data_IF_902763657679
#
_entry.id   IF_902763657679
#
_cell.length_a   1.000
_cell.length_b   1.000
_cell.length_c   1.000
_cell.angle_alpha   90.00
_cell.angle_beta   90.00
_cell.angle_gamma   90.00
#
_symmetry.space_group_name_H-M   'P 1'
#
loop_
_entity.id
_entity.type
_entity.pdbx_description
1 polymer ?
#
# COMPACT_ATOMS: atom_id res chain seq x y z
N UNK A 1 17.63 14.52 -13.25
CA UNK A 1 16.62 14.33 -13.14
C UNK A 1 16.39 13.18 -12.36
N UNK A 2 14.68 13.37 -11.31
CA UNK A 2 14.89 12.25 -10.12
C UNK A 2 13.54 11.11 -11.13
N UNK A 3 13.40 10.36 -11.21
CA UNK A 3 12.41 9.26 -11.68
C UNK A 3 11.03 9.61 -10.58
N UNK A 4 10.27 9.86 -11.21
CA UNK A 4 8.75 9.45 -10.82
C UNK A 4 8.43 7.84 -10.08
N UNK A 5 8.16 8.39 -8.74
CA UNK A 5 7.95 7.17 -7.81
C UNK A 5 6.58 7.62 -6.88
N UNK A 6 5.84 6.60 -7.03
CA UNK A 6 4.40 6.06 -6.66
C UNK A 6 4.60 5.50 -5.30
N UNK A 7 4.03 5.74 -4.48
CA UNK A 7 3.68 4.72 -3.29
C UNK A 7 2.51 4.58 -2.98
N UNK A 8 2.22 3.13 -3.12
CA UNK A 8 0.95 2.77 -2.87
C UNK A 8 0.85 2.17 -1.49
N UNK A 9 -0.14 2.23 -0.27
CA UNK A 9 -0.09 1.34 1.29
C UNK A 9 -1.37 1.14 1.35
N UNK A 10 -1.43 -0.60 1.36
CA UNK A 10 -2.58 -1.17 2.15
C UNK A 10 -2.00 -0.81 3.71
N UNK A 11 -2.89 -0.17 4.35
CA UNK A 11 -2.78 0.04 5.81
C UNK A 11 -2.83 -0.98 6.63
N UNK A 12 -1.82 -1.31 7.74
CA UNK A 12 -2.45 -1.50 8.80
C UNK A 12 -1.10 -2.78 9.31
N UNK A 13 -0.94 -3.50 10.22
CA UNK A 13 0.36 -4.12 10.57
C UNK A 13 0.48 -5.60 9.86
N UNK A 14 -0.65 -5.65 9.20
CA UNK A 14 -1.14 -7.17 7.96
C UNK A 14 -0.72 -6.71 6.81
N UNK A 15 -0.28 -4.90 6.49
CA UNK A 15 -1.16 -4.49 4.94
C UNK A 15 0.58 -4.86 4.48
N UNK A 16 0.94 -3.84 3.70
CA UNK A 16 2.25 -3.56 2.75
C UNK A 16 2.23 -2.10 2.05
N UNK A 17 3.54 -1.96 1.59
CA UNK A 17 3.73 -1.06 1.00
C UNK A 17 4.54 -0.78 -0.48
N UNK A 18 4.10 -0.14 -1.19
CA UNK A 18 4.74 -0.59 -2.67
C UNK A 18 5.55 0.76 -3.30
N UNK A 19 6.19 0.68 -4.07
CA UNK A 19 6.93 1.71 -4.96
C UNK A 19 7.11 1.65 -6.18
N UNK A 20 5.95 2.31 -6.79
CA UNK A 20 6.41 1.36 -8.30
C UNK A 20 6.61 2.93 -9.34
N UNK A 21 7.27 2.81 -10.09
CA UNK A 21 8.36 4.02 -11.11
C UNK A 21 6.94 3.68 -12.50
N UNK A 22 6.67 4.77 -12.50
CA UNK A 22 6.09 4.44 -14.00
C UNK A 22 7.11 4.79 -15.19
N UNK A 23 8.35 4.64 -15.39
CA UNK A 23 8.95 5.22 -16.03
C UNK A 23 9.37 3.10 -16.34
N UNK A 24 9.72 2.81 -15.32
CA UNK A 24 10.07 1.22 -15.23
C UNK A 24 8.87 0.25 -15.19
N UNK A 25 7.72 0.24 -15.97
CA UNK A 25 6.54 -0.75 -15.76
C UNK A 25 6.29 -2.00 -14.88
N UNK A 26 7.56 -2.19 -15.73
CA UNK A 26 7.67 -3.84 -15.26
C UNK A 26 8.36 -4.02 -14.21
N UNK A 27 8.53 -3.12 -12.98
CA UNK A 27 9.65 -2.73 -11.37
C UNK A 27 9.01 -2.42 -10.87
N UNK A 28 8.53 -3.19 -9.49
CA UNK A 28 8.07 -2.73 -8.56
C UNK A 28 8.77 -3.15 -6.93
N UNK A 29 8.90 -2.42 -5.96
CA UNK A 29 9.78 -3.11 -5.03
C UNK A 29 8.32 -3.02 -3.82
N UNK A 30 8.47 -3.85 -3.53
CA UNK A 30 7.25 -4.42 -2.13
C UNK A 30 7.62 -4.68 -0.88
N UNK A 31 7.19 -4.43 0.31
CA UNK A 31 7.47 -4.57 1.82
C UNK A 31 5.99 -5.09 2.58
N UNK A 32 5.98 -5.34 3.01
CA UNK A 32 5.19 -6.47 4.39
C UNK A 32 5.19 -4.60 4.99
N UNK A 33 3.95 -4.36 5.47
CA UNK A 33 4.31 -3.02 6.42
C UNK A 33 5.55 -3.38 7.76
N UNK A 34 5.94 -2.37 7.87
CA UNK A 34 7.05 -2.72 8.74
C UNK A 34 6.50 -2.91 10.18
N UNK A 35 6.83 -3.58 10.73
CA UNK A 35 5.80 -3.39 12.35
C UNK A 35 6.93 -4.01 12.73
N UNK A 36 6.49 -4.36 14.55
CA UNK A 36 7.24 -4.54 15.87
C UNK A 36 5.94 -4.65 16.55
N UNK A 37 5.05 -6.47 16.93
CA UNK A 37 4.26 -6.85 17.38
C UNK A 37 2.97 -6.40 16.51
N UNK A 38 2.23 -5.79 17.78
CA UNK A 38 1.04 -5.10 16.83
C UNK A 38 1.04 -3.68 16.31
N UNK A 39 2.20 -3.29 16.00
CA UNK A 39 2.75 -1.75 16.09
C UNK A 39 2.96 -1.73 14.88
N UNK A 40 3.16 -0.40 13.97
CA UNK A 40 3.67 0.26 12.76
C UNK A 40 5.29 0.48 13.71
N UNK A 41 6.47 -0.42 12.71
CA UNK A 41 7.89 0.46 13.42
C UNK A 41 8.09 1.30 12.26
N UNK A 42 7.53 2.64 13.04
CA UNK A 42 7.59 3.93 12.27
C UNK A 42 8.99 4.54 11.63
N UNK A 43 10.38 4.14 12.42
CA UNK A 43 11.97 4.27 12.03
C UNK A 43 11.79 3.28 10.20
N UNK A 44 11.71 2.10 10.88
CA UNK A 44 11.86 1.71 9.64
C UNK A 44 11.02 1.90 8.20
N UNK A 45 9.72 2.30 8.53
CA UNK A 45 8.44 2.83 7.61
C UNK A 45 9.33 3.99 6.90
N UNK A 46 9.46 5.00 8.02
CA UNK A 46 10.55 6.30 7.81
C UNK A 46 11.93 6.02 6.65
N UNK A 47 12.25 4.69 7.28
CA UNK A 47 13.96 4.55 6.24
C UNK A 47 13.37 4.32 4.80
N UNK A 48 12.93 3.18 4.66
CA UNK A 48 12.00 2.82 3.32
C UNK A 48 11.57 4.55 2.13
N UNK A 49 11.11 5.15 3.24
CA UNK A 49 10.45 6.64 2.14
C UNK A 49 11.72 6.87 1.74
N UNK A 50 12.53 7.04 2.72
CA UNK A 50 14.45 8.29 2.48
C UNK A 50 14.50 7.42 0.99
N UNK A 51 14.75 5.87 1.09
CA UNK A 51 15.34 5.00 0.23
C UNK A 51 14.95 5.22 -0.72
N UNK A 52 13.54 5.11 -1.12
CA UNK A 52 13.25 5.39 -2.62
C UNK A 52 12.57 6.42 -2.72
N UNK A 53 12.11 7.51 -2.29
CA UNK A 53 11.80 8.92 -2.57
C UNK A 53 11.24 8.97 -3.08
N UNK A 54 9.74 8.59 -2.78
CA UNK A 54 8.26 8.32 -3.76
C UNK A 54 7.69 10.22 -3.83
N UNK A 55 7.22 10.48 -5.11
CA UNK A 55 6.92 12.04 -5.33
C UNK A 55 5.62 12.03 -4.47
N UNK A 56 4.29 11.01 -4.27
CA UNK A 56 3.22 11.07 -3.82
C UNK A 56 3.04 9.25 -3.69
N UNK A 57 2.22 9.84 -2.82
CA UNK A 57 1.53 8.54 -1.97
C UNK A 57 0.05 8.09 -1.82
N UNK A 58 -0.78 7.36 -2.33
CA UNK A 58 -1.77 6.21 -2.14
C UNK A 58 -2.17 5.54 -1.44
N UNK A 59 -2.90 5.73 -0.44
CA UNK A 59 -3.19 4.91 0.59
C UNK A 59 -4.28 4.47 0.54
N UNK A 60 -5.24 3.71 1.01
CA UNK A 60 -6.48 3.43 1.00
C UNK A 60 -7.03 4.15 2.28
N UNK A 61 -8.07 4.48 2.13
CA UNK A 61 -8.97 4.88 3.23
C UNK A 61 -9.53 3.94 3.74
N UNK A 62 -9.73 3.85 5.06
CA UNK A 62 -10.07 2.90 5.98
C UNK A 62 -11.00 3.63 6.98
N UNK A 63 -12.29 2.69 7.42
CA UNK A 63 -12.84 3.51 7.96
C UNK A 63 -13.28 1.80 9.50
N UNK A 64 -13.54 2.31 10.68
CA UNK A 64 -14.30 1.13 11.59
C UNK A 64 -15.71 0.53 10.75
N UNK A 65 -15.54 -0.83 11.04
CA UNK A 65 -16.52 -1.83 11.12
C UNK A 65 -17.56 -1.91 11.34
N UNK A 66 -18.68 -2.10 11.12
CA UNK A 66 -19.93 -1.86 12.51
C UNK A 66 -19.83 -2.81 13.33
N UNK A 67 -19.52 -4.03 12.89
CA UNK A 67 -19.15 -5.18 13.86
C UNK A 67 -17.95 -5.43 14.11
N UNK A 68 -16.75 -4.49 13.90
CA UNK A 68 -15.36 -4.80 14.67
C UNK A 68 -15.25 -4.53 15.84
N UNK A 69 -14.71 -5.49 16.58
CA UNK A 69 -14.58 -5.58 17.99
C UNK A 69 -13.48 -3.64 18.72
N UNK A 70 -14.22 -3.47 19.77
CA UNK A 70 -13.52 -2.26 20.20
C UNK A 70 -11.89 -2.20 20.16
N UNK A 71 -10.79 -3.55 21.14
CA UNK A 71 -9.50 -3.75 20.72
C UNK A 71 -9.75 -3.37 19.28
N UNK A 72 -9.36 -4.60 18.50
CA UNK A 72 -8.93 -4.37 17.04
C UNK A 72 -9.32 -2.86 16.12
N UNK A 73 -10.42 -1.87 16.54
CA UNK A 73 -10.87 -0.85 15.91
C UNK A 73 -9.51 -0.27 16.31
N UNK A 74 -9.53 0.06 17.74
CA UNK A 74 -8.10 0.90 18.21
C UNK A 74 -6.84 0.56 17.69
N UNK A 75 -6.64 -0.70 17.43
CA UNK A 75 -5.51 -1.17 16.85
C UNK A 75 -4.84 -0.51 15.34
N UNK A 76 -6.00 -1.14 14.81
CA UNK A 76 -6.32 -0.83 13.39
C UNK A 76 -5.95 0.81 13.26
N UNK A 77 -7.27 1.46 13.96
CA UNK A 77 -6.59 3.40 13.94
C UNK A 77 -5.15 3.11 14.21
N UNK A 78 -4.72 3.11 15.27
CA UNK A 78 -3.35 3.57 15.70
C UNK A 78 -2.46 2.82 14.46
N UNK A 79 -2.37 2.04 14.02
CA UNK A 79 -1.25 1.51 12.64
C UNK A 79 -1.90 2.45 11.75
N UNK A 80 -3.15 3.07 11.05
CA UNK A 80 -3.40 3.58 10.10
C UNK A 80 -3.12 4.99 9.96
N UNK A 81 -3.11 5.92 11.89
CA UNK A 81 -3.03 7.10 11.88
C UNK A 81 -1.27 7.21 11.75
N UNK A 82 -0.62 5.98 12.52
CA UNK A 82 1.21 5.91 12.41
C UNK A 82 1.29 6.21 11.32
N UNK A 83 0.36 5.39 9.83
CA UNK A 83 1.22 4.73 8.76
C UNK A 83 1.40 6.52 7.82
N UNK A 84 -0.06 7.44 7.94
CA UNK A 84 -0.34 8.88 7.69
C UNK A 84 0.54 9.27 8.14
N UNK A 85 0.75 9.10 9.58
CA UNK A 85 1.74 10.36 9.87
C UNK A 85 3.12 10.19 9.84
N UNK A 86 3.81 9.28 9.31
CA UNK A 86 4.87 8.85 9.30
C UNK A 86 5.31 9.51 7.77
N UNK A 87 4.56 9.12 6.74
CA UNK A 87 4.10 9.83 4.98
C UNK A 87 4.58 10.95 5.69
N UNK A 88 3.40 12.05 6.27
CA UNK A 88 3.53 13.30 6.23
C UNK A 88 4.68 13.81 6.82
N UNK A 89 4.91 13.42 7.39
CA UNK A 89 6.55 14.08 8.51
C UNK A 89 7.68 13.71 7.45
N UNK A 90 7.59 12.60 6.50
CA UNK A 90 8.45 12.42 5.56
C UNK A 90 8.07 13.76 4.23
N UNK A 91 7.51 14.56 4.31
CA UNK A 91 7.03 15.64 3.27
C UNK A 91 6.33 14.97 2.10
N UNK A 92 6.13 13.76 2.31
CA UNK A 92 5.78 13.19 1.12
C UNK A 92 3.98 13.46 0.61
N UNK A 93 3.22 14.45 -0.45
CA UNK A 93 2.00 14.34 -0.74
C UNK A 93 1.19 12.89 -0.44
N UNK A 94 -0.08 12.99 0.37
CA UNK A 94 -0.63 11.95 0.74
C UNK A 94 -2.46 12.04 0.29
N UNK A 95 -2.70 11.13 -1.00
CA UNK A 95 -4.20 10.82 -1.67
C UNK A 95 -4.78 9.76 -1.18
N UNK A 96 -5.74 10.10 -0.45
CA UNK A 96 -6.58 8.78 0.37
C UNK A 96 -7.55 8.11 -1.22
N UNK A 97 -7.47 7.10 -0.83
CA UNK A 97 -8.28 6.55 -2.00
C UNK A 97 -8.78 5.03 -1.67
N UNK A 98 -10.27 4.85 -1.74
CA UNK A 98 -11.31 4.34 -0.98
C UNK A 98 -10.88 2.76 -2.24
N UNK A 99 -11.07 1.92 -1.47
CA UNK A 99 -11.31 0.55 -1.97
C UNK A 99 -12.01 0.46 -3.28
N UNK A 100 -13.60 1.07 -3.02
CA UNK A 100 -14.26 0.66 -4.19
C UNK A 100 -13.99 1.82 -5.15
N UNK A 101 -12.83 2.49 -5.37
CA UNK A 101 -12.07 3.64 -5.93
C UNK A 101 -11.53 2.61 -7.03
N UNK A 102 -10.39 2.19 -6.57
CA UNK A 102 -8.97 2.19 -7.16
C UNK A 102 -9.21 0.25 -7.72
N UNK A 103 -10.77 -0.48 -6.96
CA UNK A 103 -10.81 -1.56 -7.53
C UNK A 103 -11.79 -1.58 -8.42
N UNK A 104 -12.58 -0.55 -8.47
CA UNK A 104 -12.91 -0.31 -9.93
C UNK A 104 -12.14 0.18 -11.09
N UNK A 105 -11.47 1.07 -10.55
CA UNK A 105 -10.41 1.27 -12.08
C UNK A 105 -10.27 -0.20 -12.46
N UNK A 106 -9.58 -0.84 -12.09
CA UNK A 106 -8.85 -2.50 -12.55
C UNK A 106 -10.19 -3.37 -13.18
N UNK A 107 -11.35 -3.05 -12.84
CA UNK A 107 -12.91 -3.99 -12.84
C UNK A 107 -12.21 -5.40 -11.80
N UNK A 108 -11.84 -5.05 -10.78
CA UNK A 108 -12.03 -5.49 -9.26
C UNK A 108 -12.88 -5.54 -8.15
N UNK A 109 -13.14 -7.12 -7.31
CA UNK A 109 -14.64 -6.19 -6.45
C UNK A 109 -13.62 -6.77 -5.29
N UNK A 110 -14.25 -7.37 -3.79
CA UNK A 110 -13.93 -7.56 -2.88
C UNK A 110 -12.87 -8.84 -2.74
N UNK A 111 -13.02 -10.07 -3.87
CA UNK A 111 -12.49 -11.24 -4.06
C UNK A 111 -10.96 -10.91 -4.25
N UNK A 112 -10.27 -10.84 -2.70
CA UNK A 112 -8.48 -11.30 -2.29
C UNK A 112 -7.84 -11.75 -3.39
N UNK A 113 -8.63 -13.01 -4.18
CA UNK A 113 -7.19 -13.96 -5.03
C UNK A 113 -7.74 -12.99 -6.39
N UNK A 114 -8.41 -11.96 -6.70
CA UNK A 114 -8.79 -11.49 -8.71
C UNK A 114 -7.35 -10.38 -8.21
N UNK A 115 -7.39 -9.56 -7.07
CA UNK A 115 -6.22 -8.57 -7.02
C UNK A 115 -5.22 -9.07 -7.17
N UNK A 116 -4.53 -10.61 -6.50
CA UNK A 116 -3.77 -10.84 -6.35
C UNK A 116 -3.13 -11.46 -7.48
N UNK A 117 -4.22 -12.39 -8.32
CA UNK A 117 -3.88 -12.91 -9.56
C UNK A 117 -3.35 -11.68 -10.48
N UNK A 118 -4.14 -10.79 -10.52
CA UNK A 118 -3.90 -9.28 -11.44
C UNK A 118 -2.80 -8.60 -11.25
N UNK A 119 -2.19 -8.64 -10.08
CA UNK A 119 -0.88 -8.18 -9.49
C UNK A 119 0.40 -9.76 -10.41
N UNK A 120 0.11 -10.59 -10.02
CA UNK A 120 1.30 -11.46 -10.92
C UNK A 120 1.19 -11.46 -12.28
N UNK A 121 0.14 -11.38 -12.93
CA UNK A 121 0.08 -10.82 -14.11
C UNK A 121 1.02 -9.67 -14.33
N UNK A 122 0.50 -8.80 -14.11
CA UNK A 122 1.15 -7.16 -14.44
C UNK A 122 2.98 -6.93 -13.63
N UNK A 123 3.39 -8.19 -12.44
CA UNK A 123 4.47 -8.27 -12.48
C UNK A 123 5.03 -9.84 -11.67
N UNK A 124 5.03 -10.16 -12.97
CA UNK A 124 5.62 -11.74 -12.72
C UNK A 124 6.74 -12.27 -12.04
N UNK A 125 7.53 -11.41 -12.49
CA UNK A 125 8.94 -11.79 -11.69
C UNK A 125 8.89 -11.30 -10.37
N UNK A 126 9.96 -12.04 -9.58
CA UNK A 126 10.69 -11.73 -8.33
C UNK A 126 9.38 -12.50 -7.03
N UNK A 127 7.85 -13.21 -7.59
CA UNK A 127 7.49 -13.89 -6.51
C UNK A 127 7.18 -13.31 -5.36
N UNK A 128 6.76 -12.00 -5.58
CA UNK A 128 6.42 -11.01 -4.67
C UNK A 128 4.64 -11.48 -4.16
N UNK A 129 3.75 -12.26 -4.97
CA UNK A 129 2.38 -12.77 -4.37
C UNK A 129 2.23 -13.58 -5.14
N UNK A 130 3.08 -14.27 -4.81
CA UNK A 130 2.92 -16.21 -5.02
C UNK A 130 2.38 -16.88 -3.72
N UNK A 131 2.30 -16.28 -2.44
CA UNK A 131 1.61 -16.41 -1.15
C UNK A 131 0.02 -16.56 -1.05
N UNK A 132 -0.85 -17.10 -0.80
CA UNK A 132 -2.44 -16.51 -0.38
C UNK A 132 -2.39 -15.43 -0.10
N UNK A 133 -1.23 -15.25 1.24
CA UNK A 133 -1.43 -13.89 2.08
C UNK A 133 -0.74 -13.31 1.30
N UNK A 134 -0.14 -12.80 0.50
CA UNK A 134 0.47 -11.91 -0.38
C UNK A 134 -0.47 -10.85 -0.41
N UNK A 135 -2.39 -11.02 -0.19
CA UNK A 135 -2.88 -10.31 -1.18
C UNK A 135 -2.54 -8.42 -0.81
N UNK A 136 -2.13 -8.34 0.59
CA UNK A 136 -1.95 -7.02 1.17
C UNK A 136 -1.07 -6.32 0.25
N UNK A 137 0.25 -7.27 -0.23
CA UNK A 137 1.06 -6.84 -1.29
C UNK A 137 0.33 -6.59 -2.86
N UNK A 138 -0.41 -7.60 -2.57
CA UNK A 138 -0.72 -7.07 -4.25
C UNK A 138 -1.60 -5.70 -3.96
N UNK A 139 -2.41 -5.71 -3.30
CA UNK A 139 -3.75 -4.61 -3.05
C UNK A 139 -2.32 -3.11 -3.02
N UNK A 140 -1.36 -3.57 -2.51
CA UNK A 140 -0.58 -2.14 -2.28
C UNK A 140 0.13 -1.77 -3.73
N UNK A 141 0.32 -2.64 -4.62
CA UNK A 141 1.09 -2.15 -6.07
C UNK A 141 -0.14 -1.91 -6.55
N UNK A 142 -1.08 -2.56 -6.58
CA UNK A 142 -2.24 -1.81 -7.16
C UNK A 142 -2.68 -0.57 -6.69
N UNK A 143 -2.35 -0.09 -5.95
CA UNK A 143 -3.09 1.23 -5.73
C UNK A 143 -1.95 2.26 -6.07
N UNK A 144 -0.56 2.10 -6.29
CA UNK A 144 0.40 2.24 -6.71
C UNK A 144 -0.20 2.79 -8.03
N UNK A 145 -0.18 1.90 -8.50
CA UNK A 145 -0.71 1.72 -9.89
C UNK A 145 -1.51 2.39 -10.48
N UNK A 146 -2.46 2.58 -9.80
CA UNK A 146 -3.65 3.21 -9.98
C UNK A 146 -3.38 4.79 -9.96
N UNK A 147 -2.43 5.07 -8.70
CA UNK A 147 -2.27 6.62 -8.12
C UNK A 147 -1.27 7.13 -9.81
N UNK A 148 -0.71 5.94 -10.48
CA UNK A 148 0.34 6.33 -11.92
C UNK A 148 -0.36 7.06 -12.80
N UNK A 149 -1.76 7.06 -12.56
CA UNK A 149 -2.43 6.84 -13.55
C UNK A 149 -3.94 8.34 -13.24
N UNK A 150 -3.26 8.50 -11.85
CA UNK A 150 -4.79 9.87 -11.73
C UNK A 150 -3.26 10.83 -11.89
N UNK A 151 -1.99 10.97 -12.26
CA UNK A 151 -1.55 12.31 -12.68
C UNK A 151 -0.98 12.19 -13.83
#
# INVERSE_FOLDING_TARGET
MTDICIMGIDPGVSGAVAFYFPDYPTRVAIFDAPSVGKEINAPALAELIHTYKPTICYIESVNAMPKQGVTSSFNFGQAYGCVRGVVAACGVPTVLVSPRKWKAFFALDSDKEKSRRLAIMKWPDGGHFNRKKDDGRAEAALIALYGSKQI
#
